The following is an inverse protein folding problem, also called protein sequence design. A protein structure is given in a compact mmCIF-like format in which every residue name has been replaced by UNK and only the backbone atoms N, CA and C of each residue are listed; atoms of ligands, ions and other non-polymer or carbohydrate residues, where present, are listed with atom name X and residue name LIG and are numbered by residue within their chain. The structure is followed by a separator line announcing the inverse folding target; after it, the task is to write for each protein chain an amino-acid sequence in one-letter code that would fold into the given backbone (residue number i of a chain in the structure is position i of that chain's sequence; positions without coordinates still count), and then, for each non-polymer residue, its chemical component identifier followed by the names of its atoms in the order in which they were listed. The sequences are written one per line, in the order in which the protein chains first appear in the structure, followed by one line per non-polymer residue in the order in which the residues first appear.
data_IF_683404136506
#
_entry.id   IF_683404136506
#
_cell.length_a   1.000
_cell.length_b   1.000
_cell.length_c   1.000
_cell.angle_alpha   90.00
_cell.angle_beta   90.00
_cell.angle_gamma   90.00
#
_symmetry.space_group_name_H-M   'P 1'
#
loop_
_entity.id
_entity.type
_entity.pdbx_description
1 polymer ?
#
# COMPACT_ATOMS: atom_id res chain seq x y z
N UNK A 1 9.07 -29.40 -4.83
CA UNK A 1 7.75 -28.91 -4.28
C UNK A 1 7.68 -27.73 -3.52
N UNK A 2 7.40 -26.63 -4.12
CA UNK A 2 7.30 -25.33 -3.57
C UNK A 2 6.09 -25.21 -2.66
N UNK A 3 6.20 -24.53 -1.49
CA UNK A 3 4.54 -23.97 -1.28
C UNK A 3 4.14 -22.61 -0.88
N UNK A 4 3.49 -22.43 -2.31
CA UNK A 4 2.58 -21.46 -2.46
C UNK A 4 1.88 -20.32 -1.34
N UNK A 5 2.04 -19.35 -0.93
CA UNK A 5 1.46 -18.45 0.45
C UNK A 5 0.37 -17.70 0.43
N UNK A 6 0.73 -16.90 -1.11
CA UNK A 6 0.22 -15.97 -1.04
C UNK A 6 -0.29 -15.67 -2.65
N UNK A 7 -1.12 -15.32 -2.71
CA UNK A 7 -1.66 -14.83 -4.10
C UNK A 7 -2.41 -13.61 -4.64
N UNK A 8 -1.97 -12.89 -5.69
CA UNK A 8 -2.78 -11.66 -5.71
C UNK A 8 -3.12 -11.68 -7.21
N UNK A 9 -4.04 -10.97 -7.92
CA UNK A 9 -4.80 -11.17 -9.22
C UNK A 9 -5.00 -9.86 -9.26
N UNK A 10 -4.03 -9.52 -10.17
CA UNK A 10 -4.26 -8.41 -10.86
C UNK A 10 -4.98 -8.28 -12.45
N UNK A 11 -6.03 -8.06 -13.06
CA UNK A 11 -6.62 -8.03 -14.16
C UNK A 11 -6.55 -9.71 -14.73
N UNK A 12 -5.68 -10.00 -15.28
CA UNK A 12 -5.83 -11.25 -15.77
C UNK A 12 -4.05 -11.97 -15.29
N UNK A 13 -3.15 -11.34 -14.86
CA UNK A 13 -2.03 -11.71 -14.28
C UNK A 13 -1.93 -12.13 -12.96
N UNK A 14 -1.69 -13.37 -12.11
CA UNK A 14 -1.75 -13.32 -10.92
C UNK A 14 0.15 -13.79 -10.48
N UNK A 15 -0.45 -13.17 -9.62
CA UNK A 15 1.63 -12.96 -8.31
C UNK A 15 1.28 -14.27 -7.49
N UNK A 16 2.29 -15.01 -7.53
CA UNK A 16 2.05 -15.88 -6.41
C UNK A 16 3.25 -16.47 -6.04
N UNK A 17 3.56 -16.15 -4.60
CA UNK A 17 4.63 -16.24 -3.86
C UNK A 17 5.05 -17.82 -3.13
N UNK A 18 6.41 -18.24 -3.16
CA UNK A 18 6.69 -19.58 -2.88
C UNK A 18 7.57 -19.33 -1.79
N UNK A 19 7.30 -19.74 -0.45
CA UNK A 19 8.23 -19.33 0.54
C UNK A 19 9.20 -20.28 0.35
N UNK A 20 9.27 -21.51 0.29
CA UNK A 20 10.22 -22.61 0.46
C UNK A 20 11.55 -22.34 -0.59
N UNK A 21 11.04 -21.49 -1.98
CA UNK A 21 11.66 -20.85 -2.74
C UNK A 21 12.19 -19.74 -2.49
N UNK A 22 11.82 -18.82 -1.98
CA UNK A 22 11.78 -17.36 -2.05
C UNK A 22 11.50 -16.86 -3.41
N UNK A 23 10.64 -17.32 -4.00
CA UNK A 23 10.09 -16.81 -5.51
C UNK A 23 9.05 -16.63 -5.47
N UNK A 24 8.82 -15.44 -6.31
CA UNK A 24 7.39 -14.97 -6.84
C UNK A 24 7.30 -15.42 -7.97
N UNK A 25 6.48 -15.36 -8.63
CA UNK A 25 5.84 -16.09 -10.17
C UNK A 25 5.02 -15.01 -10.74
N UNK A 26 4.62 -14.96 -11.73
CA UNK A 26 4.15 -14.35 -12.36
C UNK A 26 3.57 -14.72 -13.34
N UNK A 27 2.06 -15.27 -13.44
CA UNK A 27 1.44 -15.88 -14.33
C UNK A 27 0.41 -15.25 -14.82
N UNK A 28 0.54 -15.63 -16.03
CA UNK A 28 -0.79 -15.35 -17.01
C UNK A 28 -2.24 -16.35 -16.61
N UNK A 29 -3.37 -15.55 -16.66
CA UNK A 29 -4.66 -16.47 -15.93
C UNK A 29 -5.50 -16.08 -16.75
N UNK A 30 -5.37 -15.55 -18.17
CA UNK A 30 -6.28 -14.93 -18.74
C UNK A 30 -7.61 -16.21 -19.21
N UNK A 31 -6.79 -17.66 -19.33
CA UNK A 31 -7.46 -18.50 -19.79
C UNK A 31 -7.00 -19.64 -18.13
N UNK A 32 -8.11 -19.57 -17.46
CA UNK A 32 -8.04 -20.73 -15.90
C UNK A 32 -7.89 -21.95 -16.15
N UNK A 33 -7.95 -22.38 -17.14
CA UNK A 33 -7.55 -23.98 -17.68
C UNK A 33 -6.34 -24.19 -18.04
N UNK A 34 -5.87 -23.22 -18.41
CA UNK A 34 -4.17 -23.41 -18.93
C UNK A 34 -2.85 -21.99 -18.65
N UNK A 35 -3.02 -21.96 -17.44
CA UNK A 35 -2.40 -20.89 -17.09
C UNK A 35 -0.51 -20.92 -17.69
N UNK A 36 -0.11 -19.76 -18.00
CA UNK A 36 1.36 -19.79 -18.47
C UNK A 36 2.47 -18.76 -17.49
N UNK A 37 3.53 -19.31 -17.48
CA UNK A 37 4.45 -18.66 -16.27
C UNK A 37 4.74 -17.36 -17.63
N UNK A 38 4.75 -16.51 -16.72
CA UNK A 38 5.09 -15.18 -17.52
C UNK A 38 6.71 -14.70 -17.16
N UNK A 39 6.75 -14.89 -16.17
CA UNK A 39 8.12 -14.84 -15.19
C UNK A 39 8.54 -15.04 -14.05
N UNK A 40 9.01 -14.66 -13.33
CA UNK A 40 9.60 -14.86 -11.86
C UNK A 40 11.05 -13.68 -11.06
N UNK A 41 10.59 -13.84 -10.17
CA UNK A 41 11.63 -12.75 -9.05
C UNK A 41 12.14 -13.84 -8.12
N UNK A 42 13.29 -13.66 -7.54
CA UNK A 42 13.99 -14.51 -6.59
C UNK A 42 14.30 -13.20 -5.65
N UNK A 43 13.33 -12.53 -4.59
CA UNK A 43 13.78 -11.84 -3.62
C UNK A 43 14.50 -12.45 -2.40
N UNK A 44 15.96 -12.03 -1.61
CA UNK A 44 16.77 -12.17 -0.88
C UNK A 44 16.13 -13.34 0.11
N UNK A 45 15.08 -13.17 0.52
CA UNK A 45 13.94 -13.52 1.69
C UNK A 45 13.03 -15.11 1.09
N UNK A 46 12.78 -14.96 2.57
CA UNK A 46 11.01 -16.11 2.46
C UNK A 46 9.91 -15.58 2.08
N UNK A 47 9.35 -15.24 0.76
CA UNK A 47 8.51 -14.29 0.31
C UNK A 47 6.91 -14.97 0.56
N UNK A 48 6.03 -14.07 1.93
CA UNK A 48 5.35 -14.91 2.40
C UNK A 48 3.81 -13.88 1.78
N UNK A 49 3.82 -12.80 1.85
CA UNK A 49 2.61 -12.31 1.04
C UNK A 49 3.09 -11.29 -0.01
N UNK A 50 1.95 -11.19 -0.68
CA UNK A 50 2.04 -10.52 -2.35
C UNK A 50 1.11 -9.42 -2.23
N UNK A 51 1.10 -7.73 -2.82
CA UNK A 51 0.30 -7.20 -2.97
C UNK A 51 0.50 -6.60 -4.48
N UNK A 52 -0.18 -5.97 -5.29
CA UNK A 52 0.22 -5.60 -6.43
C UNK A 52 -0.55 -3.95 -6.66
N UNK A 53 0.04 -3.20 -6.77
CA UNK A 53 -0.33 -1.50 -7.18
C UNK A 53 -0.09 -0.84 -8.54
N UNK A 54 -1.48 -1.28 -9.80
CA UNK A 54 -0.59 -1.12 -11.17
C UNK A 54 0.48 -1.96 -11.53
N UNK A 55 1.64 -1.38 -11.59
CA UNK A 55 2.87 -2.34 -12.17
C UNK A 55 4.06 -2.45 -10.80
N UNK A 56 3.82 -2.02 -9.84
CA UNK A 56 4.71 -2.07 -8.33
C UNK A 56 4.03 -3.30 -7.76
N UNK A 57 4.81 -4.68 -7.44
CA UNK A 57 4.41 -5.53 -6.65
C UNK A 57 5.11 -5.57 -5.24
N UNK A 58 4.40 -5.43 -4.08
CA UNK A 58 4.99 -5.32 -2.71
C UNK A 58 5.09 -6.64 -2.07
N UNK A 59 6.40 -7.38 -2.03
CA UNK A 59 6.59 -8.44 -1.43
C UNK A 59 6.44 -8.59 0.02
N UNK A 60 5.78 -9.25 1.06
CA UNK A 60 6.34 -9.50 2.24
C UNK A 60 7.54 -10.50 2.42
N UNK A 61 8.89 -10.17 2.91
CA UNK A 61 10.06 -11.25 2.00
C UNK A 61 10.66 -11.92 3.82
N UNK A 62 9.49 -12.10 4.58
CA UNK A 62 10.22 -12.67 5.74
C UNK A 62 11.25 -11.44 6.54
N UNK A 63 12.04 -12.29 7.09
CA UNK A 63 13.67 -11.37 7.57
C UNK A 63 14.31 -10.21 6.56
N UNK A 64 14.20 -10.08 5.69
CA UNK A 64 14.39 -9.14 4.91
C UNK A 64 13.33 -8.06 4.38
N UNK A 65 12.42 -8.21 5.07
CA UNK A 65 10.95 -6.96 5.14
C UNK A 65 10.44 -6.66 3.89
N UNK A 66 10.24 -5.78 3.93
CA UNK A 66 9.14 -5.20 2.31
C UNK A 66 10.37 -5.11 1.27
N UNK A 67 9.99 -5.72 0.21
CA UNK A 67 10.60 -6.03 -1.13
C UNK A 67 9.85 -5.27 -2.35
N UNK A 68 9.97 -3.99 -2.89
CA UNK A 68 9.29 -3.20 -3.61
C UNK A 68 9.84 -3.82 -5.04
N UNK A 69 8.77 -3.99 -6.35
CA UNK A 69 9.27 -4.53 -7.11
C UNK A 69 8.31 -4.27 -8.41
N UNK A 70 9.33 -3.69 -9.54
CA UNK A 70 8.42 -3.11 -10.79
C UNK A 70 8.44 -4.47 -11.70
N UNK A 71 6.80 -4.51 -11.78
CA UNK A 71 6.45 -5.53 -12.55
C UNK A 71 5.90 -5.18 -13.97
N UNK A 72 6.28 -3.75 -14.53
CA UNK A 72 5.53 -3.48 -15.97
C UNK A 72 6.22 -4.30 -16.74
N UNK A 73 7.18 -5.26 -16.76
CA UNK A 73 7.59 -5.92 -17.82
C UNK A 73 7.36 -7.22 -17.35
N UNK A 74 6.21 -8.54 -16.97
CA UNK A 74 5.70 -9.52 -16.71
C UNK A 74 7.30 -10.12 -16.29
N UNK A 75 7.89 -9.93 -17.75
CA UNK A 75 9.32 -11.42 -17.59
C UNK A 75 10.31 -10.71 -17.23
N UNK A 76 10.58 -9.41 -17.31
CA UNK A 76 11.76 -8.94 -16.30
C UNK A 76 11.71 -7.83 -15.22
N UNK A 77 10.94 -9.17 -14.17
CA UNK A 77 10.59 -8.06 -12.66
C UNK A 77 11.99 -7.57 -12.00
N UNK A 78 11.65 -6.19 -11.86
CA UNK A 78 13.24 -5.74 -11.25
C UNK A 78 12.61 -5.09 -9.92
N UNK A 79 13.84 -5.22 -8.88
CA UNK A 79 13.98 -4.40 -7.81
C UNK A 79 13.71 -2.93 -7.77
N UNK A 80 12.61 -1.97 -7.12
CA UNK A 80 12.57 -0.73 -7.06
C UNK A 80 13.76 -0.53 -5.72
N UNK A 81 12.86 -0.89 -4.41
CA UNK A 81 13.44 -0.43 -3.19
C UNK A 81 13.40 -1.53 -2.42
N UNK A 82 13.24 -1.58 -1.16
CA UNK A 82 13.10 -2.37 0.09
C UNK A 82 12.93 -1.96 1.75
N UNK A 83 12.64 -1.92 2.31
CA UNK A 83 12.35 -1.73 3.95
C UNK A 83 12.57 -2.72 4.65
N UNK A 84 13.72 -2.47 5.65
CA UNK A 84 13.90 -3.66 6.57
C UNK A 84 13.02 -3.42 7.55
N UNK A 85 12.15 -4.18 8.32
CA UNK A 85 11.18 -4.37 9.41
C UNK A 85 11.25 -5.17 10.64
N UNK A 86 11.32 -5.03 11.19
CA UNK A 86 12.05 -5.30 12.67
C UNK A 86 11.89 -7.15 13.15
N UNK A 87 10.62 -7.06 12.49
CA UNK A 87 10.34 -9.06 12.63
C UNK A 87 10.45 -9.21 11.23
N UNK A 88 9.43 -10.41 11.30
CA UNK A 88 9.45 -11.41 9.81
C UNK A 88 8.04 -10.88 9.49
N UNK A 89 8.38 -10.26 8.16
CA UNK A 89 7.09 -9.17 7.37
C UNK A 89 6.19 -10.84 6.66
N UNK A 90 4.88 -10.79 6.64
CA UNK A 90 4.17 -12.22 6.49
C UNK A 90 3.56 -11.91 5.83
N UNK A 91 2.65 -10.24 5.62
CA UNK A 91 1.19 -10.19 4.71
C UNK A 91 2.05 -8.84 4.66
N UNK A 92 1.39 -7.96 2.97
CA UNK A 92 1.24 -6.80 3.17
C UNK A 92 0.15 -6.37 1.96
N UNK A 93 -0.48 -5.19 2.59
CA UNK A 93 -1.52 -4.62 2.34
C UNK A 93 -1.47 -3.05 1.84
N UNK A 94 -1.71 -2.40 0.14
CA UNK A 94 -0.90 -1.11 0.12
C UNK A 94 -2.64 -0.51 -0.53
N UNK A 95 -2.57 0.61 0.77
CA UNK A 95 -3.84 2.00 0.12
C UNK A 95 -3.06 2.92 -0.31
N UNK A 96 -3.45 3.61 -1.41
CA UNK A 96 -2.82 4.58 -2.40
C UNK A 96 -1.23 4.27 -2.23
N UNK A 97 -0.27 5.02 -1.74
CA UNK A 97 0.94 5.28 -1.24
C UNK A 97 1.75 4.72 -0.08
N UNK A 98 0.85 4.13 1.38
CA UNK A 98 0.93 3.72 2.04
C UNK A 98 1.02 2.06 2.23
N UNK A 99 1.92 1.59 2.73
CA UNK A 99 1.87 -0.20 2.73
C UNK A 99 1.66 -0.44 4.12
N UNK A 100 1.06 -1.08 4.40
CA UNK A 100 0.89 -2.14 6.00
C UNK A 100 0.94 -3.45 5.97
N UNK A 101 2.80 -3.94 6.52
CA UNK A 101 3.23 -4.90 6.70
C UNK A 101 2.82 -5.50 7.90
N UNK A 102 2.53 -6.69 8.22
CA UNK A 102 2.18 -7.67 9.31
C UNK A 102 3.58 -7.75 9.12
N UNK A 103 4.03 -7.87 10.49
CA UNK A 103 5.33 -8.10 10.87
C UNK A 103 6.23 -9.48 12.11
N UNK A 104 5.00 -10.19 12.21
CA UNK A 104 5.08 -11.37 13.18
C UNK A 104 5.01 -10.22 14.32
N UNK A 105 5.76 -10.93 15.26
CA UNK A 105 6.06 -10.21 16.94
C UNK A 105 6.65 -8.84 16.25
N UNK A 106 6.82 -8.09 15.55
CA UNK A 106 6.89 -6.84 15.27
C UNK A 106 5.43 -6.01 14.86
N UNK A 107 4.78 -6.59 14.88
CA UNK A 107 3.05 -5.92 15.26
C UNK A 107 2.96 -5.98 13.40
N UNK A 108 2.48 -4.38 13.16
CA UNK A 108 1.68 -3.70 12.06
C UNK A 108 3.09 -3.03 11.92
N UNK A 109 3.35 -3.10 10.83
CA UNK A 109 4.46 -1.48 9.84
C UNK A 109 3.95 -0.70 8.89
N UNK A 110 3.74 0.45 9.70
CA UNK A 110 3.00 1.39 8.27
C UNK A 110 4.31 1.91 8.13
N UNK A 111 4.50 1.74 6.62
CA UNK A 111 5.23 2.19 5.33
C UNK A 111 4.67 2.97 4.69
N UNK A 112 5.28 4.67 4.43
CA UNK A 112 5.38 5.59 3.29
C UNK A 112 6.57 4.65 1.79
N UNK A 113 5.19 4.20 0.57
CA UNK A 113 6.21 3.84 -0.33
C UNK A 113 5.70 4.64 -1.48
N UNK A 114 5.45 6.23 -1.28
CA UNK A 114 5.33 7.24 -2.46
C UNK A 114 6.35 7.23 -3.36
N UNK A 115 7.90 7.00 -2.62
CA UNK A 115 9.18 6.53 -3.58
C UNK A 115 9.24 5.60 -3.25
N UNK A 116 8.64 4.19 -4.18
CA UNK A 116 9.31 2.95 -4.16
C UNK A 116 10.66 3.11 -3.75
N UNK A 117 11.66 3.59 -4.37
CA UNK A 117 13.29 3.89 -4.45
C UNK A 117 13.81 3.92 -2.58
N UNK A 118 13.00 5.00 -1.89
CA UNK A 118 13.15 5.57 -0.67
C UNK A 118 11.88 5.07 0.30
N UNK A 119 11.59 3.97 0.52
CA UNK A 119 10.28 3.09 1.38
C UNK A 119 10.90 4.07 3.12
N UNK A 120 10.09 4.54 3.78
CA UNK A 120 10.06 5.06 4.99
C UNK A 120 9.03 4.64 6.07
N UNK A 121 9.27 5.01 7.64
CA UNK A 121 8.31 4.31 8.12
C UNK A 121 7.52 5.80 8.25
N UNK A 122 6.21 5.41 8.40
CA UNK A 122 5.04 6.46 9.09
C UNK A 122 4.78 5.98 10.74
N UNK A 123 4.73 4.50 10.79
CA UNK A 123 3.95 4.18 12.20
C UNK A 123 4.35 2.79 12.36
N UNK A 124 4.36 2.42 13.72
CA UNK A 124 4.03 0.82 14.14
C UNK A 124 2.94 1.05 14.80
N UNK A 125 2.20 -0.54 15.23
CA UNK A 125 1.00 -0.94 16.01
C UNK A 125 1.39 -2.36 16.37
N UNK A 126 1.98 -2.38 17.63
CA UNK A 126 2.05 -3.86 18.41
C UNK A 126 1.00 -4.21 18.80
N UNK A 127 0.93 -5.46 18.08
CA UNK A 127 0.11 -6.34 18.37
C UNK A 127 0.16 -7.18 19.18
N UNK A 128 -1.01 -7.57 20.05
CA UNK A 128 -0.66 -8.66 21.49
C UNK A 128 -0.40 -9.87 21.64
N UNK A 129 -0.37 -10.16 19.82
CA UNK A 129 -0.16 -12.00 19.68
C UNK A 129 0.49 -11.72 17.92
N UNK A 130 1.28 -12.52 17.51
CA UNK A 130 1.65 -12.82 16.24
C UNK A 130 0.94 -12.23 15.17
N UNK A 131 1.59 -10.93 14.48
CA UNK A 131 0.21 -10.22 13.35
C UNK A 131 0.95 -11.04 11.75
N UNK A 132 -0.45 -11.62 11.39
CA UNK A 132 0.19 -12.51 10.52
C UNK A 132 -0.72 -11.99 8.67
N UNK A 133 -1.98 -11.58 9.19
CA UNK A 133 -2.71 -10.96 7.59
C UNK A 133 -3.12 -9.58 8.39
N UNK A 134 -3.08 -8.69 7.60
CA UNK A 134 -3.85 -7.36 7.67
C UNK A 134 -4.59 -6.84 5.87
N UNK A 135 -5.50 -6.16 6.47
CA UNK A 135 -6.75 -5.83 5.51
C UNK A 135 -6.99 -4.63 5.50
N UNK A 136 -7.43 -3.32 4.80
CA UNK A 136 -7.30 -2.19 5.04
C UNK A 136 -8.96 -1.84 4.22
N UNK A 137 -9.82 -1.57 4.86
CA UNK A 137 -10.79 -0.68 4.48
C UNK A 137 -11.02 0.41 4.80
N UNK A 138 -11.27 1.47 3.61
CA UNK A 138 -10.89 2.90 4.07
C UNK A 138 -10.35 3.13 5.20
N UNK A 139 -10.94 4.05 6.91
CA UNK A 139 -9.98 3.89 7.67
C UNK A 139 -9.66 2.96 8.77
N UNK A 140 -10.20 1.98 8.46
CA UNK A 140 -9.73 0.47 9.25
C UNK A 140 -9.04 -0.12 8.30
N UNK A 141 -8.05 -0.79 9.47
CA UNK A 141 -7.21 -1.85 9.32
C UNK A 141 -8.03 -2.91 9.95
N UNK A 142 -8.04 -4.26 9.22
CA UNK A 142 -8.07 -5.50 10.04
C UNK A 142 -6.59 -6.42 10.11
N UNK A 143 -6.32 -7.07 11.63
CA UNK A 143 -5.28 -7.28 11.55
C UNK A 143 -5.47 -9.05 12.20
N UNK A 144 -5.57 -10.22 12.01
CA UNK A 144 -5.29 -11.19 12.37
C UNK A 144 -3.81 -11.52 13.00
N UNK A 145 -4.25 -12.09 14.42
CA UNK A 145 -2.97 -12.22 15.32
C UNK A 145 -2.80 -13.44 15.75
N UNK A 146 -3.34 -14.80 15.16
CA UNK A 146 -3.16 -15.85 15.34
C UNK A 146 -4.21 -16.19 15.95
N UNK A 147 -3.47 -16.67 17.35
CA UNK A 147 -4.49 -16.93 18.88
C UNK A 147 -5.12 -16.39 19.12
N UNK A 148 -5.53 -15.10 18.92
CA UNK A 148 -5.92 -13.94 19.66
C UNK A 148 -6.87 -12.96 18.64
N UNK A 149 -7.35 -13.79 17.64
CA UNK A 149 -8.18 -13.39 16.28
C UNK A 149 -8.14 -12.27 15.29
N UNK A 150 -9.11 -11.57 15.42
CA UNK A 150 -8.73 -10.25 14.43
C UNK A 150 -9.41 -9.22 15.36
N UNK A 151 -8.22 -8.21 14.72
CA UNK A 151 -8.05 -6.73 15.16
C UNK A 151 -8.63 -6.30 14.77
N UNK A 152 -9.59 -4.91 14.85
CA UNK A 152 -10.01 -3.95 13.98
C UNK A 152 -9.34 -2.20 14.47
N UNK A 153 -8.51 -1.58 14.22
CA UNK A 153 -7.69 -0.47 14.53
C UNK A 153 -8.08 0.34 13.55
N UNK A 154 -8.31 1.99 13.91
CA UNK A 154 -8.17 3.12 13.05
C UNK A 154 -6.98 3.77 12.52
N UNK A 155 -6.76 3.38 11.45
CA UNK A 155 -5.53 3.84 10.79
C UNK A 155 -5.36 5.62 9.89
N UNK A 156 -6.62 6.26 9.95
CA UNK A 156 -6.97 7.24 9.54
C UNK A 156 -6.18 8.55 9.14
N UNK A 157 -5.14 8.30 10.29
CA UNK A 157 -3.52 9.34 10.15
C UNK A 157 -2.77 8.60 9.82
N UNK A 158 -2.67 7.32 8.60
CA UNK A 158 -1.67 6.42 8.30
C UNK A 158 -1.39 6.48 7.14
N UNK A 159 -1.98 7.39 5.93
CA UNK A 159 -2.35 7.37 4.74
C UNK A 159 -1.39 8.50 4.76
N UNK A 160 -0.35 8.70 3.28
CA UNK A 160 0.44 9.87 3.19
C UNK A 160 -0.31 10.88 2.87
N UNK A 161 -0.25 11.98 3.50
CA UNK A 161 -1.57 12.93 3.27
C UNK A 161 -1.90 13.24 2.22
N UNK A 162 -3.00 12.89 1.37
CA UNK A 162 -3.60 12.99 0.26
C UNK A 162 -4.28 14.11 0.59
N UNK A 163 -3.77 15.10 -0.30
CA UNK A 163 -3.70 16.31 -0.13
C UNK A 163 -5.32 17.02 0.00
N UNK A 164 -5.50 16.36 -1.05
CA UNK A 164 -7.17 16.66 -1.25
C UNK A 164 -8.73 16.07 -0.38
N UNK A 165 -7.96 15.21 0.23
CA UNK A 165 -9.05 14.42 0.83
C UNK A 165 -8.70 15.52 2.54
N UNK A 166 -9.72 16.16 2.30
CA UNK A 166 -9.37 17.50 3.77
C UNK A 166 -10.60 17.05 4.62
N UNK A 167 -11.05 15.73 4.72
CA UNK A 167 -12.37 15.53 5.72
C UNK A 167 -11.04 14.18 6.57
N UNK A 168 -10.28 13.80 5.74
CA UNK A 168 -9.47 12.33 6.23
C UNK A 168 -10.33 11.25 6.17
N UNK A 169 -11.56 11.22 5.72
CA UNK A 169 -12.19 10.09 5.57
C UNK A 169 -11.66 9.41 4.47
N UNK A 170 -10.66 8.95 3.61
CA UNK A 170 -10.09 8.20 3.05
C UNK A 170 -10.58 8.17 1.70
N UNK A 171 -11.68 8.98 1.57
CA UNK A 171 -12.39 8.97 -0.38
C UNK A 171 -12.67 10.68 -0.73
N UNK A 172 -12.05 11.03 -1.72
CA UNK A 172 -12.00 12.13 -2.56
C UNK A 172 -13.48 12.24 -2.93
N UNK A 173 -14.37 13.12 -2.00
CA UNK A 173 -15.78 13.22 -2.15
C UNK A 173 -16.57 14.27 -2.05
N UNK A 174 -17.82 14.72 -2.63
CA UNK A 174 -18.34 16.35 -2.11
C UNK A 174 -18.14 16.65 -0.72
N UNK A 175 -17.96 15.86 0.09
CA UNK A 175 -17.45 16.03 1.54
C UNK A 175 -16.25 16.92 1.46
N UNK A 176 -15.16 16.25 1.00
CA UNK A 176 -13.91 17.44 0.72
C UNK A 176 -14.14 18.32 0.32
N UNK A 177 -14.29 18.76 -0.90
CA UNK A 177 -14.76 19.81 -1.86
C UNK A 177 -15.77 20.90 -0.44
N UNK A 178 -16.40 20.57 -0.12
CA UNK A 178 -17.39 21.38 1.17
C UNK A 178 -16.35 21.83 2.08
N UNK A 179 -15.18 20.98 2.38
CA UNK A 179 -14.28 21.41 3.53
C UNK A 179 -13.56 22.85 2.77
N UNK A 180 -13.03 22.04 1.39
CA UNK A 180 -12.34 23.00 1.04
C UNK A 180 -12.98 24.55 0.80
N UNK A 181 -14.13 24.74 0.19
CA UNK A 181 -15.12 25.47 -0.18
C UNK A 181 -15.57 26.58 1.27
N UNK A 182 -15.66 25.54 1.89
CA UNK A 182 -16.01 26.57 3.57
C UNK A 182 -14.48 26.79 3.74
N UNK A 183 -13.51 26.48 3.82
CA UNK A 183 -12.33 27.72 4.02
C UNK A 183 -11.69 28.50 3.06
N UNK A 184 -11.87 28.31 1.97
CA UNK A 184 -11.61 29.05 0.60
C UNK A 184 -12.86 30.57 1.33
N UNK A 185 -13.74 30.34 1.13
CA UNK A 185 -15.16 31.48 1.75
C UNK A 185 -14.64 32.15 2.94
N UNK A 186 -14.03 31.14 3.67
CA UNK A 186 -13.42 32.42 4.92
C UNK A 186 -12.15 32.88 4.94
N UNK A 187 -11.55 32.71 3.50
CA UNK A 187 -9.94 33.03 3.51
C UNK A 187 -9.08 32.52 4.62
N UNK A 188 -9.21 31.10 4.64
CA UNK A 188 -8.59 30.47 5.64
C UNK A 188 -7.09 29.82 5.37
N UNK A 189 -6.25 30.09 6.14
CA UNK A 189 -4.76 29.56 5.07
C UNK A 189 -4.57 27.92 4.13
N UNK A 190 -5.41 27.32 5.27
CA UNK A 190 -5.62 26.00 4.52
C UNK A 190 -6.10 26.17 2.92
N UNK A 191 -6.42 26.92 2.44
CA UNK A 191 -7.10 26.99 1.16
C UNK A 191 -6.28 27.79 -0.02
N UNK A 192 -4.86 28.19 0.61
CA UNK A 192 -3.72 28.41 0.21
C UNK A 192 -3.54 27.45 -0.58
N UNK A 193 -3.66 26.68 -1.83
CA UNK A 193 -3.67 25.53 -2.49
C UNK A 193 -2.57 25.80 -3.12
N UNK A 194 -1.83 26.84 -4.26
CA UNK A 194 -0.74 26.89 -4.60
C UNK A 194 0.47 27.10 -4.30
N UNK A 195 -0.12 28.11 -2.73
CA UNK A 195 1.34 28.04 -2.05
C UNK A 195 1.91 29.48 -1.79
N UNK A 196 1.22 30.63 -2.51
CA UNK A 196 1.32 31.80 -2.89
C UNK A 196 0.79 32.74 -2.05
N UNK A 197 0.77 32.82 -0.57
CA UNK A 197 0.52 33.29 0.50
C UNK A 197 -0.83 33.61 0.89
N UNK A 198 -1.87 33.86 -0.69
CA UNK A 198 -2.92 34.49 -0.90
C UNK A 198 -3.96 33.32 -1.63
N UNK A 199 -4.86 33.31 -0.99
CA UNK A 199 -6.32 32.79 -1.02
C UNK A 199 -7.51 33.52 -2.11
N UNK A 200 -6.91 33.09 -3.45
CA UNK A 200 -7.36 33.75 -4.70
C UNK A 200 -7.98 32.32 -5.29
N UNK A 201 -8.74 32.86 -6.43
CA UNK A 201 -9.40 31.77 -7.48
C UNK A 201 -8.36 30.80 -8.64
N UNK A 202 -6.77 31.32 -8.14
CA UNK A 202 -6.16 30.30 -8.75
C UNK A 202 -6.00 29.33 -7.33
N UNK A 203 -5.89 29.19 -6.58
CA UNK A 203 -5.82 28.18 -5.61
C UNK A 203 -7.05 27.24 -5.62
N UNK A 204 -8.60 28.36 -6.31
CA UNK A 204 -9.77 27.31 -6.46
C UNK A 204 -9.59 26.16 -7.84
N UNK A 205 -8.64 27.00 -8.66
CA UNK A 205 -8.30 26.19 -9.85
C UNK A 205 -7.73 25.17 -9.48
N UNK A 206 -6.35 24.96 -8.70
CA UNK A 206 -5.37 24.48 -8.58
C UNK A 206 -5.99 23.27 -7.57
N UNK A 207 -6.88 23.33 -6.60
CA UNK A 207 -7.26 22.28 -6.01
C UNK A 207 -8.53 21.51 -6.82
N UNK A 208 -9.19 22.31 -7.86
CA UNK A 208 -9.64 21.66 -8.87
C UNK A 208 -9.02 20.69 -9.63
N UNK A 209 -7.75 21.15 -9.83
CA UNK A 209 -6.89 20.07 -10.79
C UNK A 209 -6.15 19.30 -10.46
N UNK A 210 -6.30 18.90 -8.78
CA UNK A 210 -5.56 17.48 -7.87
C UNK A 210 -7.12 17.08 -7.86
N UNK A 211 -8.64 17.62 -7.36
CA UNK A 211 -9.41 17.06 -7.53
C UNK A 211 -9.87 16.16 -8.49
N UNK A 212 -9.60 16.21 -9.23
CA UNK A 212 -10.00 15.23 -10.70
C UNK A 212 -9.29 14.24 -10.73
N UNK A 213 -7.39 14.94 -10.51
CA UNK A 213 -7.04 13.61 -10.14
C UNK A 213 -6.82 12.29 -9.31
N UNK A 214 -7.53 13.00 -8.33
CA UNK A 214 -7.74 11.93 -7.05
C UNK A 214 -6.49 12.14 -6.19
N UNK A 215 -6.64 11.14 -4.76
CA UNK A 215 -5.29 10.68 -4.25
C UNK A 215 -4.65 9.63 -5.62
N UNK A 216 -3.15 9.58 -5.16
CA UNK A 216 -2.04 8.63 -6.30
C UNK A 216 -2.40 7.32 -5.55
#
# INVERSE_FOLDING_TARGET
PGSARAVFVSGTTAFVTDEWRGLMLIIDVTDPTQPALLGSYDPPGASEGVFVSGTTAFVADGWEGLQIIDVTDPTQPALLGSYDTPGSARAVFVAGTTAFVTDGEGGVQIVDVTDPAQPSLLGSYDTPGSARAVFVSGTTAFVATGWEGVQINDVSGCEPSCRVDMNGDGMVNTRDFHVFHTAWSANNPIADWNGDETVDTQDFIAFLGDWVVGCP
#
